data_IF_667420078764
#
_entry.id   IF_667420078764
#
_cell.length_a   1.000
_cell.length_b   1.000
_cell.length_c   1.000
_cell.angle_alpha   90.00
_cell.angle_beta   90.00
_cell.angle_gamma   90.00
#
_symmetry.space_group_name_H-M   'P 1'
#
loop_
_entity.id
_entity.type
_entity.pdbx_description
1 polymer ?
#
# COMPACT_ATOMS: atom_id res chain seq x y z
N UNK A 1 -1.50 1.96 -51.38
CA UNK A 1 -1.21 3.01 -49.65
C UNK A 1 -1.15 2.08 -48.74
N UNK A 2 0.09 2.41 -48.33
CA UNK A 2 0.84 1.67 -46.90
C UNK A 2 0.00 3.00 -45.68
N UNK A 3 -0.43 2.42 -44.94
CA UNK A 3 -0.39 3.45 -43.58
C UNK A 3 -0.15 2.39 -41.99
N UNK A 4 0.45 2.98 -41.07
CA UNK A 4 1.41 2.62 -40.56
C UNK A 4 1.02 1.97 -38.85
N UNK A 5 1.10 0.87 -38.42
CA UNK A 5 0.93 0.49 -37.04
C UNK A 5 1.75 0.90 -35.92
N UNK A 6 1.33 2.39 -35.31
CA UNK A 6 1.63 2.73 -34.10
C UNK A 6 1.77 1.83 -33.09
N UNK A 7 3.46 1.03 -32.79
CA UNK A 7 3.44 0.67 -31.38
C UNK A 7 3.19 1.57 -30.39
N UNK A 8 2.23 1.44 -29.92
CA UNK A 8 2.21 1.85 -28.43
C UNK A 8 3.36 1.24 -27.05
N UNK A 9 4.64 1.95 -27.48
CA UNK A 9 5.61 1.21 -26.04
C UNK A 9 4.81 1.75 -24.82
N UNK A 10 4.20 0.54 -24.47
CA UNK A 10 3.81 0.42 -22.79
C UNK A 10 4.58 0.85 -21.73
N UNK A 11 4.13 1.56 -20.57
CA UNK A 11 5.15 2.08 -19.63
C UNK A 11 5.61 1.44 -18.93
N UNK A 12 7.46 1.11 -18.91
CA UNK A 12 7.75 0.06 -18.10
C UNK A 12 7.63 0.65 -16.64
N UNK A 13 6.86 -0.60 -15.93
CA UNK A 13 7.04 -0.53 -14.53
C UNK A 13 8.77 -1.03 -13.97
N UNK A 14 9.10 0.65 -14.04
CA UNK A 14 10.46 0.04 -12.95
C UNK A 14 10.31 -0.25 -11.66
N UNK A 15 9.04 -0.30 -10.99
CA UNK A 15 9.02 -1.20 -9.86
C UNK A 15 9.81 -3.26 -10.18
N UNK A 16 9.48 -3.71 -11.70
CA UNK A 16 9.95 -5.13 -11.53
C UNK A 16 11.30 -5.42 -11.47
N UNK A 17 12.33 -4.03 -11.51
CA UNK A 17 13.63 -4.96 -11.13
C UNK A 17 14.35 -4.84 -10.07
N UNK A 18 13.63 -4.96 -9.14
CA UNK A 18 13.88 -4.98 -7.61
C UNK A 18 13.57 -5.87 -7.11
N UNK A 19 13.06 -7.10 -7.66
CA UNK A 19 12.57 -8.05 -7.12
C UNK A 19 14.11 -9.16 -6.95
N UNK A 20 14.77 -9.65 -6.11
CA UNK A 20 16.12 -10.69 -6.04
C UNK A 20 14.67 -11.33 -6.71
N UNK A 21 15.12 -12.92 -7.23
CA UNK A 21 14.53 -14.02 -7.65
C UNK A 21 15.52 -14.84 -6.18
N UNK A 22 14.98 -15.45 -5.16
CA UNK A 22 15.48 -16.17 -4.09
C UNK A 22 14.80 -16.96 -3.45
N UNK A 23 13.89 -18.11 -3.86
CA UNK A 23 13.49 -18.72 -2.67
C UNK A 23 12.57 -18.25 -1.84
N UNK A 24 10.90 -19.16 -2.27
CA UNK A 24 9.85 -19.28 -1.74
C UNK A 24 10.17 -19.29 0.30
N UNK A 25 10.52 -19.46 0.92
CA UNK A 25 10.48 -18.95 2.19
C UNK A 25 9.79 -17.55 2.32
N UNK A 26 8.85 -17.61 3.69
CA UNK A 26 7.63 -16.70 3.59
C UNK A 26 8.18 -15.21 4.07
N UNK A 27 9.52 -14.52 3.33
CA UNK A 27 9.91 -13.05 3.18
C UNK A 27 8.66 -12.34 2.94
N UNK A 28 8.11 -12.35 4.16
CA UNK A 28 7.03 -11.06 4.13
C UNK A 28 7.35 -9.82 3.97
N UNK A 29 7.34 -9.25 2.60
CA UNK A 29 7.63 -8.04 1.82
C UNK A 29 7.46 -6.79 3.39
N UNK A 30 8.74 -6.47 3.50
CA UNK A 30 9.15 -5.21 4.79
C UNK A 30 7.69 -4.08 4.80
N UNK A 31 7.31 -4.05 3.51
CA UNK A 31 5.85 -2.95 3.71
C UNK A 31 4.46 -3.95 3.85
N UNK A 32 4.68 -4.51 4.96
CA UNK A 32 2.78 -4.88 5.28
C UNK A 32 2.74 -5.80 6.43
N UNK A 33 3.73 -5.09 7.36
CA UNK A 33 3.43 -6.31 8.90
C UNK A 33 1.96 -5.83 9.43
N UNK A 34 1.58 -4.61 9.50
CA UNK A 34 0.06 -3.83 9.98
C UNK A 34 -0.70 -4.05 8.92
N UNK A 35 -1.13 -5.07 8.23
CA UNK A 35 -2.01 -5.30 7.07
C UNK A 35 -3.34 -4.84 7.13
N UNK A 36 -4.03 -5.57 8.40
CA UNK A 36 -5.13 -5.45 8.79
C UNK A 36 -6.19 -4.51 9.43
N UNK A 37 -4.84 -3.40 10.37
CA UNK A 37 -4.83 -2.32 10.48
C UNK A 37 -4.85 -1.22 9.38
N UNK A 38 -4.29 -1.59 8.41
CA UNK A 38 -3.97 -0.67 7.46
C UNK A 38 -5.58 -0.45 6.39
N UNK A 39 -5.69 -1.99 6.26
CA UNK A 39 -7.26 -2.41 5.29
C UNK A 39 -7.94 -1.68 6.08
N UNK A 40 -8.99 -2.28 7.91
CA UNK A 40 -9.66 -1.26 8.53
C UNK A 40 -9.48 0.15 8.44
N UNK A 41 -7.97 0.77 8.39
CA UNK A 41 -7.93 2.27 8.21
C UNK A 41 -8.83 3.10 7.28
N UNK A 42 -7.87 2.02 6.11
CA UNK A 42 -8.27 2.68 4.58
C UNK A 42 -9.95 2.38 4.44
N UNK A 43 -10.71 1.08 4.58
CA UNK A 43 -12.19 1.28 4.51
C UNK A 43 -12.64 2.07 4.83
N UNK A 44 -12.29 2.24 6.57
CA UNK A 44 -13.20 3.95 7.30
C UNK A 44 -13.16 4.78 6.46
N UNK A 45 -11.53 4.90 6.07
CA UNK A 45 -12.01 6.73 5.46
C UNK A 45 -12.35 6.62 3.81
N UNK A 46 -12.32 5.13 3.07
CA UNK A 46 -13.10 5.45 1.57
C UNK A 46 -14.59 5.33 2.27
N UNK A 47 -15.41 4.71 3.40
CA UNK A 47 -16.29 4.53 3.33
C UNK A 47 -16.88 5.12 4.17
N UNK A 48 -16.83 6.19 5.06
CA UNK A 48 -16.92 7.03 5.86
C UNK A 48 -17.85 8.07 5.16
N UNK A 49 -19.50 8.36 6.04
CA UNK A 49 -19.95 9.43 5.30
C UNK A 49 -19.87 11.13 5.73
N UNK A 50 -18.89 10.92 6.92
CA UNK A 50 -18.46 12.32 7.12
C UNK A 50 -17.88 13.15 7.09
N UNK A 51 -18.34 14.64 7.03
CA UNK A 51 -17.86 15.77 6.99
C UNK A 51 -16.06 15.08 7.29
N UNK A 52 -15.61 14.58 8.14
CA UNK A 52 -14.69 14.69 8.99
C UNK A 52 -13.95 13.33 8.60
N UNK A 53 -14.06 12.35 7.80
CA UNK A 53 -13.30 11.19 8.18
C UNK A 53 -12.43 10.47 8.80
N UNK A 54 -11.43 11.39 9.14
CA UNK A 54 -10.21 11.68 9.76
C UNK A 54 -9.82 11.89 11.13
N UNK A 55 -11.08 12.41 11.62
CA UNK A 55 -11.59 12.33 13.33
C UNK A 55 -12.40 10.92 13.63
N UNK A 56 -12.93 10.63 12.66
CA UNK A 56 -13.74 9.66 13.24
C UNK A 56 -13.26 8.31 13.00
N UNK A 57 -12.30 8.04 11.87
CA UNK A 57 -11.09 7.37 11.84
C UNK A 57 -10.06 7.34 12.44
N UNK A 58 -10.09 8.56 13.82
CA UNK A 58 -8.59 8.33 14.59
C UNK A 58 -8.63 6.97 15.34
N UNK A 59 -9.27 6.49 15.95
CA UNK A 59 -9.31 5.08 16.94
C UNK A 59 -8.10 3.95 15.48
N UNK A 60 -8.88 3.87 14.33
CA UNK A 60 -8.09 2.96 13.41
C UNK A 60 -6.69 3.33 13.04
N UNK A 61 -6.90 4.85 12.89
CA UNK A 61 -4.76 5.15 12.60
C UNK A 61 -4.36 5.00 13.87
N UNK A 62 -5.08 5.05 15.03
CA UNK A 62 -3.53 4.90 16.06
C UNK A 62 -3.18 3.38 16.19
N UNK A 63 -4.58 2.57 16.02
CA UNK A 63 -4.03 1.15 15.74
C UNK A 63 -2.90 0.90 14.77
N UNK A 64 -3.29 1.11 13.65
CA UNK A 64 -1.95 1.34 12.93
C UNK A 64 -0.89 1.66 13.01
N UNK A 65 -0.80 2.52 13.84
CA UNK A 65 0.36 3.50 14.59
C UNK A 65 1.27 3.00 15.53
N UNK A 66 0.02 2.22 16.19
CA UNK A 66 0.92 1.75 17.32
C UNK A 66 1.34 0.08 16.79
N UNK A 67 1.19 -0.50 15.95
CA UNK A 67 1.33 -1.80 15.08
C UNK A 67 2.40 -1.15 14.50
N UNK A 68 2.59 -0.53 13.83
CA UNK A 68 3.63 0.08 13.10
C UNK A 68 4.87 0.22 14.18
N UNK A 69 4.80 1.09 14.93
CA UNK A 69 5.36 1.48 16.20
C UNK A 69 6.23 0.32 17.35
N UNK A 70 5.88 -0.92 17.17
CA UNK A 70 5.64 -2.08 17.74
C UNK A 70 6.50 -3.01 16.62
N UNK A 71 6.90 -2.35 15.34
CA UNK A 71 7.58 -3.30 14.35
C UNK A 71 9.36 -1.90 14.19
N UNK A 72 9.25 -0.71 15.49
CA UNK A 72 10.33 0.28 15.16
C UNK A 72 10.11 1.22 14.31
N UNK A 73 9.08 1.48 13.41
CA UNK A 73 8.60 2.14 12.22
C UNK A 73 7.87 3.79 12.95
N UNK A 74 8.49 4.73 13.08
CA UNK A 74 7.69 5.88 13.39
C UNK A 74 6.93 6.52 12.39
N UNK A 75 6.07 6.61 12.19
CA UNK A 75 5.20 7.61 11.77
C UNK A 75 5.42 9.27 11.98
N UNK A 76 6.03 10.18 11.79
CA UNK A 76 6.06 11.17 12.11
C UNK A 76 4.99 12.21 11.35
#
# INVERSE_FOLDING_TARGET
MSSQAISSAAPSNLAADLKPQGTASAAVKPCCVCKDEKATRDECMLFSSSDNPQAECASMVDKYRSCMAGYGFKMG
#
